data_IF_001137451584
#
_entry.id   IF_001137451584
#
_cell.length_a   1.000
_cell.length_b   1.000
_cell.length_c   1.000
_cell.angle_alpha   90.00
_cell.angle_beta   90.00
_cell.angle_gamma   90.00
#
_symmetry.space_group_name_H-M   'P 1'
#
loop_
_entity.id
_entity.type
_entity.pdbx_description
1 polymer ?
#
# COMPACT_ATOMS: atom_id res chain seq x y z
N UNK A 1 15.56 22.59 5.10
CA UNK A 1 13.94 21.91 5.60
C UNK A 1 12.71 22.65 4.64
N UNK A 2 11.65 22.50 4.30
CA UNK A 2 10.74 22.98 3.55
C UNK A 2 10.01 23.66 4.41
N UNK A 3 9.14 24.88 4.78
CA UNK A 3 9.22 25.65 6.26
C UNK A 3 7.29 25.20 5.62
N UNK A 4 6.57 24.71 6.78
CA UNK A 4 4.84 23.93 6.49
C UNK A 4 4.22 25.44 6.83
N UNK A 5 3.48 25.43 5.75
CA UNK A 5 1.87 26.51 5.94
C UNK A 5 1.09 26.24 6.67
N UNK A 6 0.14 27.10 7.86
CA UNK A 6 -0.59 26.56 7.82
C UNK A 6 -1.47 26.54 7.47
N UNK A 7 -2.84 25.44 7.61
CA UNK A 7 -4.24 25.22 7.09
C UNK A 7 -4.85 26.41 7.08
N UNK A 8 -5.71 27.20 6.94
CA UNK A 8 -6.60 27.72 7.07
C UNK A 8 -8.04 26.59 6.53
N UNK A 9 -8.77 27.10 7.82
CA UNK A 9 -10.43 25.96 7.61
C UNK A 9 -10.69 26.47 6.43
N UNK A 10 -10.89 25.61 5.52
CA UNK A 10 -11.69 26.01 3.99
C UNK A 10 -12.89 25.14 4.45
N UNK A 11 -14.26 25.72 4.28
CA UNK A 11 -15.10 24.99 4.33
C UNK A 11 -15.68 23.78 2.59
N UNK A 12 -15.57 22.71 3.11
CA UNK A 12 -16.24 21.63 1.89
C UNK A 12 -17.18 22.22 0.80
N UNK A 13 -16.34 22.76 -0.31
CA UNK A 13 -16.82 22.83 -1.44
C UNK A 13 -16.70 21.74 -2.82
N UNK A 14 -17.90 21.01 -2.61
CA UNK A 14 -17.41 20.37 -3.77
C UNK A 14 -17.05 20.38 -4.84
N UNK A 15 -16.22 20.88 -5.28
CA UNK A 15 -15.61 21.58 -6.52
C UNK A 15 -14.87 20.30 -6.94
N UNK A 16 -15.20 19.71 -8.13
CA UNK A 16 -14.06 18.78 -8.53
C UNK A 16 -12.27 19.60 -8.82
N UNK A 17 -11.52 19.61 -8.05
CA UNK A 17 -9.85 19.78 -8.47
C UNK A 17 -9.14 18.84 -8.20
N UNK A 18 -9.20 18.16 -9.32
CA UNK A 18 -8.03 16.87 -9.30
C UNK A 18 -6.60 17.98 -9.54
N UNK A 19 -6.28 17.97 -7.91
CA UNK A 19 -4.64 18.02 -7.72
C UNK A 19 -3.90 16.95 -8.51
N UNK A 20 -4.05 16.78 -9.71
CA UNK A 20 -3.13 15.74 -9.94
C UNK A 20 -1.68 16.01 -10.56
N UNK A 21 -0.54 14.79 -10.31
CA UNK A 21 0.68 15.52 -10.87
C UNK A 21 0.28 15.27 -12.09
N UNK A 22 0.85 16.97 -12.87
CA UNK A 22 1.06 17.78 -13.84
C UNK A 22 1.32 16.32 -14.91
N UNK A 23 1.33 16.55 -16.07
CA UNK A 23 1.59 15.34 -17.29
C UNK A 23 3.27 15.52 -17.40
N UNK A 24 3.50 16.57 -16.54
CA UNK A 24 5.30 16.68 -16.58
C UNK A 24 6.14 16.33 -15.56
N UNK A 25 5.33 15.58 -14.53
CA UNK A 25 6.27 15.13 -13.29
C UNK A 25 6.74 13.69 -13.46
N UNK A 26 8.06 13.56 -13.56
CA UNK A 26 8.76 12.29 -13.65
C UNK A 26 8.25 11.35 -12.53
N UNK A 27 8.17 9.62 -13.35
CA UNK A 27 7.68 8.73 -12.69
C UNK A 27 8.08 8.60 -11.78
N UNK A 28 7.50 8.16 -10.57
CA UNK A 28 8.65 7.32 -9.40
C UNK A 28 7.40 6.57 -8.67
N UNK A 29 7.87 5.22 -9.08
CA UNK A 29 7.28 3.93 -8.13
C UNK A 29 8.20 3.63 -7.33
N UNK A 30 7.28 2.45 -6.61
CA UNK A 30 7.69 1.94 -5.50
C UNK A 30 7.26 -0.05 -5.43
N UNK A 31 8.34 -0.26 -4.94
CA UNK A 31 7.95 -1.39 -4.13
C UNK A 31 8.16 -1.94 -2.85
N UNK A 32 7.15 -1.73 -1.76
CA UNK A 32 6.66 -1.61 -0.96
C UNK A 32 6.80 -3.25 0.08
N UNK A 33 7.56 -4.11 0.23
CA UNK A 33 7.29 -5.47 1.10
C UNK A 33 7.16 -5.33 2.62
N UNK A 34 6.39 -5.79 2.81
CA UNK A 34 6.66 -6.16 4.72
C UNK A 34 7.89 -7.13 5.01
N UNK A 35 8.73 -7.59 5.64
CA UNK A 35 9.68 -8.31 5.92
C UNK A 35 9.29 -9.22 6.66
N UNK A 36 8.36 -10.13 6.64
CA UNK A 36 7.46 -11.10 7.08
C UNK A 36 8.03 -12.44 6.26
N UNK A 37 9.03 -12.60 5.51
CA UNK A 37 9.63 -13.87 5.06
C UNK A 37 9.81 -13.82 3.66
N UNK A 38 10.52 -14.60 2.87
CA UNK A 38 10.92 -14.75 1.35
C UNK A 38 10.10 -14.26 0.40
N UNK A 39 10.22 -13.59 -0.95
CA UNK A 39 9.31 -13.24 -1.39
C UNK A 39 8.69 -14.75 -2.09
N UNK A 40 7.20 -15.13 -2.16
CA UNK A 40 6.61 -15.85 -2.99
C UNK A 40 6.28 -15.21 -4.30
N UNK A 41 5.50 -16.04 -5.64
CA UNK A 41 5.26 -16.06 -6.79
C UNK A 41 4.16 -14.46 -6.76
N UNK A 42 3.05 -14.74 -5.76
CA UNK A 42 2.46 -13.47 -5.67
C UNK A 42 3.25 -11.97 -5.42
N UNK A 43 3.84 -12.05 -4.62
CA UNK A 43 5.05 -10.74 -4.16
C UNK A 43 5.61 -10.14 -4.98
N UNK A 44 6.58 -11.54 -5.88
CA UNK A 44 7.42 -11.27 -6.84
C UNK A 44 6.12 -10.67 -8.25
N UNK A 45 5.55 -11.10 -8.34
CA UNK A 45 4.15 -11.02 -9.66
C UNK A 45 4.12 -9.24 -9.52
N UNK A 46 3.81 -8.89 -8.36
CA UNK A 46 3.94 -7.32 -7.31
C UNK A 46 4.91 -6.70 -7.84
N UNK A 47 6.32 -7.29 -7.57
CA UNK A 47 7.42 -6.60 -7.71
C UNK A 47 7.74 -6.64 -9.27
N UNK A 48 7.65 -7.74 -9.92
CA UNK A 48 7.42 -7.38 -11.15
C UNK A 48 7.08 -6.51 -12.01
N UNK A 49 5.50 -6.24 -11.82
CA UNK A 49 4.65 -5.42 -12.72
C UNK A 49 4.85 -4.15 -11.84
N UNK A 50 5.22 -3.77 -10.72
CA UNK A 50 5.60 -2.35 -10.46
C UNK A 50 7.05 -2.18 -10.88
N UNK A 51 7.92 -3.15 -10.96
CA UNK A 51 9.11 -2.44 -11.80
C UNK A 51 8.83 -2.51 -13.37
N UNK A 52 8.22 -3.13 -14.06
CA UNK A 52 8.28 -2.71 -15.51
C UNK A 52 7.19 -1.43 -15.41
N UNK A 53 6.07 -0.94 -14.74
CA UNK A 53 5.12 -0.03 -15.18
C UNK A 53 6.22 1.33 -14.61
N UNK A 54 7.33 1.02 -13.74
CA UNK A 54 8.39 2.29 -13.77
C UNK A 54 9.08 2.36 -14.80
N UNK A 55 9.74 1.09 -15.94
CA UNK A 55 10.69 1.37 -16.50
C UNK A 55 10.22 1.77 -18.01
N UNK A 56 8.95 0.99 -18.14
CA UNK A 56 8.16 1.10 -19.35
C UNK A 56 7.96 2.73 -19.22
N UNK A 57 7.56 3.86 -18.37
CA UNK A 57 7.55 5.53 -18.40
C UNK A 57 8.83 5.61 -18.16
N UNK A 58 10.01 5.00 -18.57
CA UNK A 58 11.62 5.57 -18.21
C UNK A 58 11.38 5.99 -16.91
N UNK A 59 10.73 5.86 -15.79
CA UNK A 59 11.45 6.58 -14.09
C UNK A 59 11.97 5.71 -13.47
N UNK A 60 11.64 6.17 -12.23
CA UNK A 60 12.66 5.14 -11.02
C UNK A 60 11.59 4.67 -10.54
N UNK A 61 12.27 3.49 -10.00
CA UNK A 61 11.59 2.49 -9.06
C UNK A 61 12.82 2.51 -7.67
N UNK A 62 11.81 2.69 -6.90
CA UNK A 62 12.66 2.28 -5.17
C UNK A 62 11.97 0.99 -4.49
N UNK A 63 12.75 0.29 -3.48
CA UNK A 63 12.46 -0.31 -2.64
C UNK A 63 12.44 0.32 -1.34
N UNK A 64 11.32 -0.07 -0.70
CA UNK A 64 10.90 0.28 0.92
C UNK A 64 10.50 -0.95 1.40
N UNK A 65 11.03 -0.99 3.08
CA UNK A 65 10.75 -2.26 3.74
C UNK A 65 9.67 -1.63 4.44
N UNK A 66 8.59 -2.24 4.41
CA UNK A 66 7.69 -2.16 5.57
C UNK A 66 7.46 -3.03 6.49
N UNK A 67 8.31 -2.62 7.71
CA UNK A 67 8.61 -2.81 8.95
C UNK A 67 8.21 -2.46 9.89
N UNK A 68 7.30 -1.36 9.91
CA UNK A 68 6.75 -0.47 10.95
C UNK A 68 5.96 -1.53 11.77
N UNK A 69 5.33 -2.64 11.71
CA UNK A 69 5.20 -4.01 12.49
C UNK A 69 5.90 -4.71 12.96
N UNK A 70 6.49 -4.24 13.86
CA UNK A 70 8.12 -4.97 14.23
C UNK A 70 7.96 -6.44 15.29
N UNK A 71 6.37 -6.72 15.47
CA UNK A 71 6.28 -7.76 16.02
C UNK A 71 6.17 -9.19 14.90
N UNK A 72 5.90 -8.56 13.70
CA UNK A 72 5.62 -9.70 12.48
C UNK A 72 6.67 -9.53 11.47
N UNK A 73 7.36 -9.05 12.07
CA UNK A 73 8.99 -8.47 11.12
C UNK A 73 10.15 -10.43 11.35
N UNK A 74 10.47 -10.86 10.33
CA UNK A 74 11.52 -12.11 10.95
C UNK A 74 12.68 -11.12 10.04
N UNK A 75 13.67 -11.68 11.30
CA UNK A 75 15.24 -11.17 11.16
C UNK A 75 15.87 -11.98 9.87
N UNK A 76 16.33 -11.40 9.68
CA UNK A 76 16.90 -11.09 7.71
C UNK A 76 15.86 -11.65 6.39
N UNK A 77 14.54 -11.24 6.92
CA UNK A 77 13.68 -11.65 5.75
C UNK A 77 13.96 -10.40 4.55
N UNK A 78 14.34 -9.16 4.86
CA UNK A 78 14.73 -7.95 4.63
C UNK A 78 15.35 -7.80 3.25
N UNK A 79 16.97 -8.51 3.87
CA UNK A 79 17.88 -9.27 3.46
C UNK A 79 17.54 -9.93 2.30
N UNK A 80 17.41 -11.16 2.82
CA UNK A 80 16.51 -12.28 1.92
C UNK A 80 15.71 -11.38 0.66
N UNK A 81 14.79 -10.52 0.80
CA UNK A 81 13.86 -9.99 -0.15
C UNK A 81 14.52 -9.37 -1.59
N UNK A 82 15.72 -8.46 -0.93
CA UNK A 82 16.65 -7.89 -1.67
C UNK A 82 17.33 -8.62 -2.65
N UNK A 83 18.00 -9.51 -2.07
CA UNK A 83 18.76 -10.71 -2.82
C UNK A 83 17.80 -11.28 -3.50
N UNK A 84 16.77 -11.68 -3.46
CA UNK A 84 15.92 -12.43 -4.36
C UNK A 84 15.38 -11.36 -5.39
N UNK A 85 15.07 -10.25 -5.47
CA UNK A 85 15.25 -9.09 -6.25
C UNK A 85 15.99 -9.10 -6.81
N UNK A 86 17.55 -8.63 -6.58
CA UNK A 86 19.07 -8.72 -7.11
C UNK A 86 18.66 -9.97 -7.93
N UNK A 87 18.74 -11.41 -7.66
CA UNK A 87 18.78 -12.29 -8.32
C UNK A 87 17.65 -11.90 -9.86
N UNK A 88 16.41 -11.99 -9.57
CA UNK A 88 15.49 -11.63 -10.65
C UNK A 88 15.78 -10.73 -12.02
N UNK A 89 17.02 -9.80 -11.30
CA UNK A 89 16.90 -8.94 -12.55
C UNK A 89 16.45 -7.23 -11.75
N UNK A 90 15.62 -7.37 -10.86
CA UNK A 90 14.78 -6.30 -10.39
C UNK A 90 15.60 -5.13 -9.62
N UNK A 91 16.47 -4.63 -10.27
CA UNK A 91 17.48 -3.34 -9.86
C UNK A 91 16.41 -2.32 -9.51
N UNK A 92 16.81 -1.56 -8.21
CA UNK A 92 16.43 -0.49 -7.73
C UNK A 92 17.54 0.83 -7.91
N UNK A 93 16.70 2.01 -7.81
CA UNK A 93 17.13 3.36 -7.92
C UNK A 93 17.68 4.05 -6.46
N UNK A 94 17.18 4.32 -6.02
CA UNK A 94 17.80 4.72 -4.38
C UNK A 94 17.85 3.46 -3.20
N UNK A 95 18.82 4.37 -2.69
CA UNK A 95 18.80 3.33 -1.25
C UNK A 95 17.37 2.89 -0.59
N UNK A 96 17.93 1.74 -0.15
CA UNK A 96 16.76 0.91 0.32
C UNK A 96 16.21 1.83 1.87
N UNK A 97 14.83 2.10 2.15
CA UNK A 97 14.00 2.57 3.05
C UNK A 97 13.29 1.42 4.07
N UNK A 98 13.46 1.75 5.70
CA UNK A 98 13.04 1.06 6.07
C UNK A 98 12.23 1.96 6.95
N UNK A 99 10.95 1.49 7.38
CA UNK A 99 9.69 2.01 7.83
C UNK A 99 10.05 2.37 9.28
N UNK A 100 10.93 1.32 9.99
CA UNK A 100 10.78 1.20 11.83
C UNK A 100 11.76 2.66 11.82
N UNK A 101 12.77 2.74 10.88
CA UNK A 101 13.75 3.85 11.02
C UNK A 101 13.01 5.37 10.87
N UNK A 102 11.81 5.32 10.42
CA UNK A 102 11.09 6.99 10.56
C UNK A 102 9.99 7.54 11.06
N UNK A 103 9.98 6.52 12.24
CA UNK A 103 8.97 6.89 13.18
C UNK A 103 8.26 8.65 13.84
N UNK A 104 9.39 9.19 13.60
CA UNK A 104 9.41 10.39 13.73
C UNK A 104 8.69 11.14 13.10
N UNK A 105 8.73 10.96 11.65
CA UNK A 105 8.14 11.18 10.66
C UNK A 105 6.62 11.37 10.96
N UNK A 106 6.83 9.57 11.27
CA UNK A 106 5.01 9.36 11.27
C UNK A 106 4.45 10.35 12.64
N UNK A 107 5.06 10.45 13.89
CA UNK A 107 4.45 10.87 14.48
C UNK A 107 4.69 12.82 14.28
N UNK A 108 5.30 13.42 13.90
CA UNK A 108 5.26 14.67 13.11
C UNK A 108 3.69 14.87 12.48
N UNK A 109 3.47 13.91 11.48
CA UNK A 109 2.26 14.06 10.17
C UNK A 109 1.65 13.69 11.40
N UNK A 110 1.12 12.55 12.46
CA UNK A 110 -0.09 12.02 13.48
C UNK A 110 -0.30 14.05 14.63
N UNK A 111 1.12 14.70 14.45
CA UNK A 111 0.92 15.82 15.29
C UNK A 111 0.42 17.13 14.23
N UNK A 112 0.52 16.98 12.79
CA UNK A 112 -0.21 17.58 11.76
C UNK A 112 -1.86 17.59 12.08
N UNK A 113 -2.21 16.05 11.94
CA UNK A 113 -3.65 15.81 11.98
C UNK A 113 -4.41 16.00 13.34
N UNK A 114 -3.72 16.35 14.74
CA UNK A 114 -3.80 16.23 15.32
C UNK A 114 -4.32 17.90 15.90
N UNK A 115 -3.18 18.63 15.63
CA UNK A 115 -3.60 20.13 15.78
C UNK A 115 -4.99 20.06 14.69
N UNK A 116 -5.04 19.56 13.59
CA UNK A 116 -6.24 19.99 12.94
C UNK A 116 -7.41 19.64 13.29
N UNK A 117 -7.82 19.07 14.44
CA UNK A 117 -8.97 17.79 15.10
C UNK A 117 -9.03 17.06 14.13
N UNK A 118 -8.77 16.53 13.68
CA UNK A 118 -9.16 15.39 13.03
C UNK A 118 -9.07 13.83 13.58
N UNK A 119 -8.47 14.17 14.44
CA UNK A 119 -7.78 12.56 15.40
C UNK A 119 -8.34 12.69 16.51
N UNK A 120 -9.00 11.47 17.20
CA UNK A 120 -9.32 11.01 18.76
C UNK A 120 -8.47 10.25 19.60
N UNK A 121 -8.53 10.06 21.03
CA UNK A 121 -7.93 8.85 21.45
C UNK A 121 -9.38 7.87 21.72
N UNK A 122 -8.88 6.51 21.39
CA UNK A 122 -10.09 5.45 21.36
C UNK A 122 -9.35 4.19 22.64
N UNK A 123 -10.24 3.86 23.69
CA UNK A 123 -9.76 2.56 24.33
C UNK A 123 -10.10 1.27 24.07
N UNK A 124 -11.14 1.41 22.96
CA UNK A 124 -12.00 0.33 22.62
C UNK A 124 -11.28 -1.14 22.11
N UNK A 125 -11.12 -1.95 22.76
CA UNK A 125 -10.41 -2.93 21.75
C UNK A 125 -11.64 -3.55 20.98
N UNK A 126 -11.29 -4.48 19.83
CA UNK A 126 -12.00 -5.04 18.87
C UNK A 126 -13.47 -5.96 19.32
N UNK A 127 -13.06 -6.76 20.70
CA UNK A 127 -14.06 -7.27 21.14
C UNK A 127 -15.32 -6.18 21.57
N UNK A 128 -14.94 -4.93 22.28
CA UNK A 128 -15.90 -4.29 22.62
C UNK A 128 -16.63 -3.51 21.52
N UNK A 129 -15.70 -3.39 20.33
CA UNK A 129 -16.84 -2.92 18.76
C UNK A 129 -17.49 -3.89 18.67
N UNK A 130 -16.82 -5.16 18.08
CA UNK A 130 -18.00 -6.21 17.90
C UNK A 130 -19.25 -6.40 18.91
N UNK A 131 -19.17 -5.91 19.99
CA UNK A 131 -20.13 -6.48 21.42
C UNK A 131 -21.14 -5.62 20.69
N UNK A 132 -20.64 -4.21 20.53
CA UNK A 132 -21.53 -2.62 20.49
C UNK A 132 -22.05 -3.06 19.31
N UNK A 133 -21.53 -3.22 18.15
CA UNK A 133 -22.32 -3.46 16.12
C UNK A 133 -22.87 -4.85 16.68
N UNK A 134 -23.10 -5.73 17.48
CA UNK A 134 -24.14 -6.58 17.95
C UNK A 134 -25.35 -6.45 18.07
N UNK A 135 -24.63 -5.51 19.59
CA UNK A 135 -26.18 -4.41 20.48
C UNK A 135 -26.86 -3.87 19.36
N UNK A 136 -26.23 -2.84 18.23
CA UNK A 136 -26.96 -2.04 17.46
C UNK A 136 -27.41 -3.24 16.11
N UNK A 137 -27.47 -4.39 16.23
CA UNK A 137 -28.21 -5.14 14.94
C UNK A 137 -27.32 -5.54 13.93
N UNK A 138 -26.25 -5.10 14.49
CA UNK A 138 -25.37 -5.57 12.86
C UNK A 138 -24.94 -6.84 12.61
N UNK A 139 -25.57 -7.70 12.01
CA UNK A 139 -24.69 -9.13 11.76
C UNK A 139 -23.07 -8.93 11.42
N UNK A 140 -22.49 -9.58 12.14
CA UNK A 140 -21.15 -9.62 11.88
C UNK A 140 -20.47 -10.94 10.93
N UNK A 141 -20.41 -10.78 9.67
CA UNK A 141 -19.39 -11.83 8.58
C UNK A 141 -18.10 -12.38 9.57
N UNK A 142 -17.95 -13.72 9.39
CA UNK A 142 -16.78 -14.25 9.58
C UNK A 142 -15.29 -13.48 8.54
N UNK A 143 -14.61 -12.90 9.33
CA UNK A 143 -13.33 -12.12 8.95
C UNK A 143 -13.74 -10.30 8.19
N UNK A 144 -15.48 -10.04 8.28
CA UNK A 144 -15.80 -8.87 8.07
C UNK A 144 -14.63 -7.98 9.02
N UNK A 145 -14.47 -6.79 7.77
CA UNK A 145 -13.70 -5.40 8.70
C UNK A 145 -14.80 -4.57 9.35
N UNK A 146 -14.72 -4.18 11.19
CA UNK A 146 -15.27 -3.83 11.81
C UNK A 146 -15.71 -2.40 11.36
N UNK A 147 -16.71 -1.64 11.04
CA UNK A 147 -16.95 -0.37 10.74
C UNK A 147 -16.72 0.30 12.81
N UNK A 148 -16.20 1.12 12.42
CA UNK A 148 -15.95 1.36 14.39
C UNK A 148 -17.37 2.67 14.38
N UNK A 149 -17.80 1.69 15.76
CA UNK A 149 -19.14 2.71 15.97
C UNK A 149 -18.84 4.09 16.48
N UNK A 150 -18.18 4.72 16.67
CA UNK A 150 -17.52 6.00 17.26
C UNK A 150 -17.39 6.04 18.44
N UNK A 151 -17.83 5.40 19.47
CA UNK A 151 -17.98 5.09 20.78
C UNK A 151 -17.09 5.80 21.76
N UNK A 152 -15.78 6.37 21.04
CA UNK A 152 -15.02 7.03 22.12
C UNK A 152 -14.88 8.90 21.15
N UNK A 153 -15.58 8.93 20.26
CA UNK A 153 -15.22 10.26 19.44
C UNK A 153 -15.23 11.19 20.08
N UNK A 154 -16.35 11.69 20.52
CA UNK A 154 -16.80 12.63 21.92
C UNK A 154 -16.19 12.95 23.03
N UNK A 155 -15.49 11.32 23.33
CA UNK A 155 -14.97 11.80 24.83
C UNK A 155 -13.58 11.66 25.09
N UNK A 156 -13.13 13.21 25.14
CA UNK A 156 -12.14 13.05 25.35
C UNK A 156 -11.30 12.01 26.66
N UNK A 157 -10.97 10.86 25.86
CA UNK A 157 -10.01 9.98 26.87
C UNK A 157 -8.89 9.52 27.43
N UNK A 158 -9.19 10.29 28.66
CA UNK A 158 -7.42 10.56 29.00
C UNK A 158 -7.22 8.62 29.81
N UNK A 159 -6.78 7.95 28.86
CA UNK A 159 -6.29 7.08 29.51
C UNK A 159 -3.93 6.23 28.76
N UNK A 160 -4.20 5.56 29.69
CA UNK A 160 -2.16 5.20 29.26
C UNK A 160 -1.78 5.37 28.12
N UNK A 161 -2.86 3.82 27.57
CA UNK A 161 -3.14 3.27 26.34
C UNK A 161 -3.58 3.52 25.76
N UNK A 162 -3.93 4.00 24.34
CA UNK A 162 -5.04 4.57 23.47
C UNK A 162 -4.57 4.49 22.38
N UNK A 163 -5.65 3.81 21.58
CA UNK A 163 -5.24 4.07 19.93
C UNK A 163 -5.43 5.29 19.22
N UNK A 164 -4.86 5.94 18.38
CA UNK A 164 -5.61 7.37 17.45
C UNK A 164 -6.01 6.50 16.24
N UNK A 165 -7.29 7.31 16.23
CA UNK A 165 -8.28 6.97 15.28
C UNK A 165 -8.34 8.25 14.25
N UNK A 166 -8.57 8.61 13.20
CA UNK A 166 -9.55 9.22 12.01
C UNK A 166 -10.36 9.61 12.63
N UNK A 167 -10.99 10.70 12.61
CA UNK A 167 -12.56 11.49 12.73
C UNK A 167 -13.07 11.59 11.51
N UNK A 168 -13.63 10.76 10.54
CA UNK A 168 -14.54 10.71 9.25
C UNK A 168 -15.01 12.22 9.94
N UNK A 169 -15.45 12.84 8.73
CA UNK A 169 -16.75 13.71 8.62
C UNK A 169 -18.27 13.06 8.15
N UNK A 170 -18.75 13.69 8.53
CA UNK A 170 -20.62 13.26 8.59
C UNK A 170 -20.56 12.78 6.85
N UNK A 171 -19.97 12.81 5.70
CA UNK A 171 -19.99 12.23 4.97
C UNK A 171 -18.76 12.57 4.18
N UNK A 172 -18.43 11.16 3.69
CA UNK A 172 -16.96 10.97 3.49
C UNK A 172 -16.67 9.74 2.41
N UNK A 173 -17.58 10.48 0.98
CA UNK A 173 -17.04 9.76 -0.69
C UNK A 173 -16.22 9.51 -1.07
N UNK A 174 -15.45 8.83 -1.53
CA UNK A 174 -14.12 9.09 -2.03
C UNK A 174 -14.40 8.86 -3.51
N UNK A 175 -13.53 8.81 -4.72
CA UNK A 175 -13.63 8.37 -5.92
C UNK A 175 -12.05 8.83 -6.24
N UNK A 176 -11.64 7.86 -6.96
CA UNK A 176 -10.74 7.54 -8.17
C UNK A 176 -10.80 6.67 -8.98
N UNK A 177 -10.15 6.99 -10.11
CA UNK A 177 -9.48 6.29 -10.89
C UNK A 177 -8.13 5.11 -10.85
N UNK A 178 -8.73 4.36 -10.89
CA UNK A 178 -7.58 2.94 -11.05
C UNK A 178 -7.39 2.49 -12.18
N UNK A 179 -5.91 2.44 -12.76
CA UNK A 179 -5.33 2.24 -14.36
C UNK A 179 -6.20 0.53 -15.03
N UNK A 180 -5.89 -0.59 -13.52
CA UNK A 180 -6.74 -1.74 -14.07
C UNK A 180 -8.17 -2.09 -13.73
N UNK A 181 -8.44 -1.21 -12.55
CA UNK A 181 -10.35 -1.78 -12.40
C UNK A 181 -10.79 -0.38 -12.37
N UNK A 182 -10.53 0.59 -13.08
CA UNK A 182 -11.56 1.61 -14.00
C UNK A 182 -11.56 2.45 -12.36
N UNK A 183 -12.96 3.44 -12.62
CA UNK A 183 -13.26 3.96 -11.66
C UNK A 183 -13.88 3.44 -10.29
N UNK A 184 -13.54 4.11 -8.59
CA UNK A 184 -13.65 3.45 -7.76
C UNK A 184 -14.10 3.99 -7.18
N UNK A 185 -15.44 3.84 -6.33
CA UNK A 185 -15.90 4.80 -5.22
C UNK A 185 -16.23 3.97 -4.34
N UNK A 186 -16.08 4.63 -2.70
CA UNK A 186 -16.25 3.91 -1.37
C UNK A 186 -16.38 5.08 -0.46
N UNK A 187 -17.62 4.94 0.35
CA UNK A 187 -17.97 5.78 1.49
C UNK A 187 -17.25 5.29 2.50
N UNK A 188 -16.38 6.32 2.80
CA UNK A 188 -15.72 5.84 4.47
C UNK A 188 -16.16 5.66 5.10
N UNK A 189 -17.51 6.58 5.39
CA UNK A 189 -18.57 6.92 6.95
C UNK A 189 -19.31 4.99 6.73
N UNK A 190 -19.82 4.80 5.92
CA UNK A 190 -20.33 3.70 5.85
C UNK A 190 -19.45 2.38 5.80
N UNK A 191 -19.03 2.39 5.32
CA UNK A 191 -17.59 1.12 4.59
C UNK A 191 -16.34 0.86 5.46
N UNK A 192 -16.35 1.84 6.26
CA UNK A 192 -14.70 1.91 7.04
C UNK A 192 -15.07 2.22 8.62
N UNK A 193 -15.97 3.35 8.70
CA UNK A 193 -15.76 4.76 10.04
C UNK A 193 -14.28 5.12 10.22
N UNK A 194 -14.17 5.64 11.16
CA UNK A 194 -12.92 5.85 11.87
C UNK A 194 -12.02 5.22 11.85
N UNK A 195 -10.98 4.88 11.23
CA UNK A 195 -10.09 4.32 11.70
C UNK A 195 -8.48 4.20 12.62
N UNK A 196 -7.99 3.56 12.78
CA UNK A 196 -7.26 3.77 13.37
C UNK A 196 -5.56 3.90 12.61
N UNK A 197 -4.55 5.07 12.95
CA UNK A 197 -3.49 5.46 12.37
C UNK A 197 -2.19 4.96 13.51
N UNK A 198 -2.55 5.08 14.15
CA UNK A 198 -1.61 5.15 15.85
C UNK A 198 -2.28 3.42 16.58
N UNK A 199 -1.55 2.45 17.13
CA UNK A 199 -2.04 1.52 17.92
C UNK A 199 -1.93 1.99 19.42
N UNK A 200 -2.66 1.24 20.29
CA UNK A 200 -2.58 1.26 21.63
C UNK A 200 -0.96 1.13 22.31
N UNK A 201 -0.56 0.39 21.42
CA UNK A 201 0.71 -0.07 21.31
C UNK A 201 2.10 0.72 21.28
N UNK A 202 1.30 1.73 20.72
CA UNK A 202 2.27 2.78 19.96
C UNK A 202 2.82 2.34 19.02
N UNK A 203 2.73 1.23 18.27
CA UNK A 203 3.05 1.32 16.74
C UNK A 203 2.18 1.96 15.68
N UNK A 204 2.66 2.89 14.79
CA UNK A 204 2.28 3.31 13.51
C UNK A 204 0.98 2.09 13.01
N UNK A 205 0.14 2.67 12.18
CA UNK A 205 -0.80 1.49 11.41
C UNK A 205 0.36 2.31 9.84
N UNK A 206 -0.42 1.10 9.03
CA UNK A 206 0.45 1.05 7.39
C UNK A 206 -0.84 2.05 6.56
N UNK A 207 -1.64 2.78 7.37
CA UNK A 207 -2.34 3.50 6.52
C UNK A 207 -1.53 4.96 6.80
N UNK A 208 -1.22 5.31 7.86
CA UNK A 208 -0.39 6.32 7.78
C UNK A 208 0.86 6.59 7.59
N UNK A 209 1.82 5.48 7.64
CA UNK A 209 3.29 5.23 7.32
C UNK A 209 3.37 5.21 5.96
N UNK A 210 2.57 4.36 5.44
CA UNK A 210 2.43 4.09 3.40
C UNK A 210 2.32 5.72 3.23
N UNK A 211 1.79 6.37 3.50
CA UNK A 211 0.90 7.87 2.79
C UNK A 211 2.44 8.89 3.32
N UNK A 212 2.67 8.88 4.40
CA UNK A 212 3.85 9.65 4.49
C UNK A 212 5.06 9.08 4.21
N UNK A 213 5.29 8.22 3.82
CA UNK A 213 6.42 7.91 3.24
C UNK A 213 6.37 8.40 1.40
N UNK A 214 5.49 7.59 1.34
CA UNK A 214 4.55 8.03 -0.52
C UNK A 214 5.35 9.32 -0.65
N UNK A 215 4.76 10.17 -0.12
CA UNK A 215 5.09 11.64 0.04
C UNK A 215 6.31 12.11 -0.08
N UNK A 216 6.99 11.49 1.10
CA UNK A 216 8.18 12.24 1.33
C UNK A 216 9.37 11.67 0.37
N UNK A 217 9.06 10.32 -0.17
CA UNK A 217 9.88 9.85 -1.48
C UNK A 217 9.81 10.86 -2.81
N UNK A 218 8.46 11.13 -2.63
CA UNK A 218 8.33 11.65 -4.04
C UNK A 218 7.55 10.68 -5.13
N UNK A 219 6.43 9.55 -4.74
CA UNK A 219 6.13 8.47 -4.95
C UNK A 219 4.60 9.04 -5.56
N UNK A 220 4.58 9.15 -6.73
CA UNK A 220 3.70 9.60 -8.48
C UNK A 220 3.04 8.63 -8.76
N UNK A 221 3.35 7.27 -8.66
CA UNK A 221 2.89 6.27 -9.15
C UNK A 221 2.59 5.17 -7.86
N UNK A 222 1.78 4.22 -8.05
CA UNK A 222 1.60 3.31 -7.02
C UNK A 222 0.88 2.13 -7.60
N UNK A 223 1.77 1.10 -7.58
CA UNK A 223 1.67 -0.17 -8.47
C UNK A 223 1.52 -1.62 -7.23
N UNK A 224 0.29 -2.31 -6.79
CA UNK A 224 0.11 -2.84 -5.96
C UNK A 224 -0.74 -4.27 -5.52
N UNK A 225 -0.78 -5.06 -5.07
CA UNK A 225 -1.83 -5.87 -5.43
C UNK A 225 -3.35 -5.80 -5.11
N UNK A 226 -4.50 -6.43 -5.78
CA UNK A 226 -5.74 -5.60 -5.47
C UNK A 226 -6.13 -5.49 -4.22
N UNK A 227 -5.93 -7.01 -3.55
CA UNK A 227 -5.89 -6.54 -2.05
C UNK A 227 -5.89 -5.63 -0.96
N UNK A 228 -4.82 -4.70 -1.67
CA UNK A 228 -5.04 -3.17 -0.81
C UNK A 228 -5.91 -2.24 -1.28
N UNK A 229 -6.70 -2.76 -2.32
CA UNK A 229 -7.63 -1.78 -3.25
C UNK A 229 -8.65 -0.60 -2.25
N UNK A 230 -9.33 -1.81 -1.32
CA UNK A 230 -10.27 -1.34 -0.08
C UNK A 230 -9.38 -0.18 0.70
N UNK A 231 -7.92 -0.57 0.77
CA UNK A 231 -7.29 0.52 1.77
C UNK A 231 -6.95 2.13 0.73
N UNK A 232 -7.30 2.06 -0.50
CA UNK A 232 -6.98 3.58 -1.33
C UNK A 232 -7.33 4.86 -0.42
N UNK A 233 -9.13 4.23 -0.65
CA UNK A 233 -9.96 5.39 -0.02
C UNK A 233 -9.55 6.31 1.19
N UNK A 234 -8.84 5.21 2.24
CA UNK A 234 -8.28 6.04 3.62
C UNK A 234 -7.23 6.31 3.45
N UNK A 235 -5.99 6.13 2.44
CA UNK A 235 -4.98 6.68 2.27
C UNK A 235 -5.50 7.97 1.50
N UNK A 236 -6.32 8.11 0.01
CA UNK A 236 -6.39 9.17 0.29
C UNK A 236 -7.02 10.31 0.92
N UNK A 237 -8.02 9.97 1.82
CA UNK A 237 -8.40 10.64 2.76
C UNK A 237 -7.45 11.02 3.73
N UNK A 238 -6.32 10.37 3.91
CA UNK A 238 -5.14 11.01 4.89
C UNK A 238 -4.21 11.96 4.44
N UNK A 239 -4.21 11.40 3.17
CA UNK A 239 -2.93 12.90 1.74
C UNK A 239 -4.09 13.70 1.41
N UNK A 240 -5.29 13.56 1.61
CA UNK A 240 -6.06 14.97 1.07
C UNK A 240 -5.96 16.12 2.57
N UNK A 241 -5.91 15.90 4.26
CA UNK A 241 -6.06 16.24 5.29
C UNK A 241 -4.72 16.97 4.98
N UNK A 242 -3.79 15.94 5.02
CA UNK A 242 -2.06 16.58 5.25
C UNK A 242 -1.78 16.93 3.90
N UNK A 243 -2.61 17.38 2.89
CA UNK A 243 -2.29 18.42 2.04
C UNK A 243 -1.15 17.69 1.17
N UNK A 244 -1.06 16.22 0.84
CA UNK A 244 -0.33 15.68 -0.01
C UNK A 244 -1.11 15.43 -1.52
N UNK A 245 -0.02 15.64 -2.69
CA UNK A 245 -0.15 15.40 -3.86
C UNK A 245 -1.08 13.69 -3.95
N UNK A 246 -2.01 13.68 -4.67
CA UNK A 246 -2.26 11.94 -4.98
C UNK A 246 -1.36 11.52 -6.14
N UNK A 247 -1.08 10.36 -5.53
CA UNK A 247 -0.65 9.72 -6.88
C UNK A 247 -1.63 8.74 -7.71
N UNK A 248 -1.17 8.01 -8.98
CA UNK A 248 -2.14 7.14 -9.84
C UNK A 248 -1.97 6.04 -8.87
N UNK A 249 -2.57 5.33 -9.54
CA UNK A 249 -2.96 3.57 -8.94
C UNK A 249 -2.86 3.32 -10.05
N UNK A 250 -2.27 1.82 -9.86
CA UNK A 250 -2.43 0.56 -11.00
C UNK A 250 -2.39 -0.45 -9.75
N UNK A 251 -4.06 -1.22 -9.65
CA UNK A 251 -3.75 -2.45 -8.95
C UNK A 251 -3.80 -4.09 -9.09
N UNK A 252 -2.85 -4.92 -9.28
CA UNK A 252 -2.69 -5.88 -9.78
C UNK A 252 -3.34 -7.34 -9.45
N UNK A 253 -3.95 -8.00 -10.40
CA UNK A 253 -4.74 -9.14 -10.06
C UNK A 253 -3.98 -9.87 -8.71
N UNK A 254 -4.50 -10.45 -7.88
CA UNK A 254 -3.88 -11.29 -6.94
C UNK A 254 -3.82 -13.02 -7.44
N UNK A 255 -2.58 -13.41 -6.95
CA UNK A 255 -1.75 -14.67 -7.55
C UNK A 255 -2.67 -15.71 -6.60
N UNK A 256 -3.58 -16.53 -6.83
CA UNK A 256 -4.44 -17.23 -6.25
C UNK A 256 -3.75 -18.97 -6.53
N UNK A 257 -4.05 -19.98 -5.54
CA UNK A 257 -3.84 -21.51 -5.83
C UNK A 257 -4.93 -21.64 -6.39
N UNK A 258 -4.68 -23.04 -6.36
CA UNK A 258 -5.77 -23.95 -6.94
C UNK A 258 -7.21 -23.63 -6.47
N UNK A 259 -7.89 -23.82 -5.33
CA UNK A 259 -9.06 -23.58 -4.78
C UNK A 259 -9.55 -21.54 -4.65
N UNK A 260 -8.37 -21.12 -5.20
CA UNK A 260 -8.91 -19.73 -5.62
C UNK A 260 -8.55 -18.74 -4.27
N UNK A 261 -7.76 -19.49 -3.11
CA UNK A 261 -7.25 -18.36 -1.97
C UNK A 261 -5.96 -17.73 -2.37
N UNK A 262 -5.73 -16.65 -2.09
CA UNK A 262 -4.67 -15.63 -2.70
C UNK A 262 -3.30 -16.43 -1.90
N UNK A 263 -2.62 -16.18 -2.66
CA UNK A 263 -1.16 -16.73 -2.56
C UNK A 263 -0.76 -15.73 -1.16
N UNK A 264 -0.49 -16.47 -0.02
CA UNK A 264 0.18 -15.69 0.80
C UNK A 264 0.70 -16.42 1.75
N UNK A 265 1.90 -15.64 2.68
CA UNK A 265 2.70 -16.63 4.08
C UNK A 265 1.70 -17.32 4.29
N UNK A 266 0.66 -16.65 4.86
CA UNK A 266 -0.35 -17.64 5.85
C UNK A 266 -1.11 -18.81 5.39
N UNK A 267 -0.95 -18.62 3.86
CA UNK A 267 -1.30 -20.17 2.60
C UNK A 267 -0.50 -21.37 2.46
N UNK A 268 0.61 -20.56 3.13
CA UNK A 268 2.18 -21.20 3.10
C UNK A 268 2.83 -21.41 1.80
N UNK A 269 2.75 -20.59 0.85
CA UNK A 269 3.20 -20.15 -0.52
C UNK A 269 4.67 -20.44 -0.67
N UNK A 270 4.72 -20.94 -1.19
CA UNK A 270 6.70 -21.57 -1.32
C UNK A 270 7.20 -20.11 -1.84
N UNK A 271 8.28 -20.00 -1.15
CA UNK A 271 9.79 -19.26 -1.32
C UNK A 271 9.83 -18.97 -2.80
N UNK A 272 10.16 -18.21 -3.68
CA UNK A 272 10.87 -18.54 -4.84
C UNK A 272 12.01 -18.86 -4.66
N UNK A 273 12.40 -19.93 -5.51
CA UNK A 273 14.15 -20.33 -5.58
C UNK A 273 14.74 -19.48 -6.71
N UNK A 274 15.98 -19.06 -6.07
CA UNK A 274 16.99 -18.31 -6.57
C UNK A 274 18.18 -19.28 -6.63
N UNK A 275 18.23 -20.27 -6.75
CA UNK A 275 19.48 -21.46 -6.80
C UNK A 275 20.17 -21.62 -7.73
N UNK A 276 19.35 -21.28 -8.81
CA UNK A 276 20.05 -21.41 -10.04
C UNK A 276 19.49 -20.93 -11.19
N UNK A 277 19.52 -20.32 -12.34
CA UNK A 277 18.90 -19.04 -13.55
C UNK A 277 17.49 -20.02 -13.77
N UNK A 278 17.82 -20.98 -13.92
CA UNK A 278 16.55 -21.83 -14.44
C UNK A 278 15.35 -21.52 -13.57
N UNK A 279 15.26 -21.95 -12.43
CA UNK A 279 14.67 -21.55 -11.27
C UNK A 279 14.05 -20.09 -10.92
N UNK A 280 14.96 -19.29 -11.51
CA UNK A 280 14.53 -17.83 -11.45
C UNK A 280 14.22 -17.07 -12.68
N UNK A 281 13.98 -18.01 -13.98
CA UNK A 281 13.70 -17.93 -14.65
C UNK A 281 12.17 -18.43 -14.93
N UNK A 282 11.85 -19.37 -14.69
CA UNK A 282 10.70 -20.45 -14.07
C UNK A 282 9.75 -19.14 -13.22
N UNK A 283 10.07 -18.46 -12.07
CA UNK A 283 9.27 -17.89 -11.19
C UNK A 283 9.12 -16.22 -11.90
N UNK A 284 10.06 -15.72 -12.96
CA UNK A 284 9.74 -14.41 -13.47
C UNK A 284 8.49 -14.96 -14.71
N UNK A 285 8.68 -16.16 -15.27
CA UNK A 285 7.70 -16.33 -16.11
C UNK A 285 6.30 -16.56 -15.47
N UNK A 286 6.45 -17.49 -14.30
CA UNK A 286 4.73 -17.35 -13.57
C UNK A 286 4.48 -16.19 -13.48
N UNK A 287 5.17 -15.49 -12.80
CA UNK A 287 4.67 -13.70 -12.66
C UNK A 287 4.70 -13.38 -13.96
N UNK A 288 5.02 -13.48 -14.81
CA UNK A 288 4.70 -12.34 -16.25
C UNK A 288 3.20 -13.08 -16.94
N UNK A 289 3.04 -14.56 -16.70
CA UNK A 289 2.08 -15.24 -17.34
C UNK A 289 1.10 -14.56 -16.32
N UNK A 290 0.71 -13.98 -15.36
CA UNK A 290 -0.12 -14.28 -14.24
C UNK A 290 -0.56 -12.33 -14.88
N UNK A 291 0.46 -11.84 -14.77
CA UNK A 291 0.08 -10.38 -15.51
C UNK A 291 -0.08 -10.00 -17.14
N UNK A 292 -0.52 -11.26 -17.56
CA UNK A 292 -0.89 -11.53 -19.39
C UNK A 292 -0.26 -11.09 -19.81
N UNK A 293 1.06 -11.19 -19.66
CA UNK A 293 2.34 -11.20 -20.83
C UNK A 293 2.36 -12.15 -21.17
N UNK A 294 2.77 -12.47 -22.77
CA UNK A 294 3.21 -13.38 -23.81
C UNK A 294 4.43 -13.81 -23.40
N UNK A 295 4.96 -15.47 -23.70
CA UNK A 295 5.57 -15.57 -23.68
C UNK A 295 6.16 -16.16 -25.05
N UNK A 296 7.47 -15.79 -25.77
CA UNK A 296 7.70 -16.24 -26.98
C UNK A 296 8.61 -17.44 -27.12
N UNK A 297 8.61 -18.38 -28.19
CA UNK A 297 9.53 -19.34 -27.81
C UNK A 297 11.05 -19.15 -28.38
N UNK A 298 11.65 -18.14 -28.52
CA UNK A 298 12.70 -16.91 -28.57
C UNK A 298 13.37 -16.79 -27.80
N UNK A 299 12.26 -16.58 -26.37
CA UNK A 299 12.86 -16.40 -24.98
C UNK A 299 13.44 -17.57 -24.51
N UNK A 300 13.44 -18.86 -24.45
CA UNK A 300 14.09 -19.94 -23.85
C UNK A 300 15.74 -19.78 -23.66
N UNK A 301 16.78 -18.68 -24.49
CA UNK A 301 18.05 -18.97 -24.60
C UNK A 301 18.69 -17.64 -24.42
N UNK A 302 17.67 -16.62 -23.76
CA UNK A 302 18.30 -14.99 -23.67
C UNK A 302 18.66 -14.89 -22.05
N UNK A 303 19.31 -14.03 -21.65
CA UNK A 303 19.58 -13.46 -21.00
C UNK A 303 18.70 -12.82 -19.85
N UNK A 304 18.45 -12.55 -18.13
CA UNK A 304 17.19 -12.05 -17.74
C UNK A 304 17.39 -10.82 -18.07
N UNK A 305 18.23 -9.95 -18.44
CA UNK A 305 18.14 -8.61 -18.79
C UNK A 305 17.17 -8.07 -19.84
N UNK A 306 18.01 -8.97 -21.35
CA UNK A 306 17.28 -9.10 -22.83
C UNK A 306 15.77 -9.61 -22.71
N UNK A 307 15.23 -10.44 -21.28
CA UNK A 307 14.03 -11.10 -21.76
C UNK A 307 13.04 -9.25 -20.91
N UNK A 308 13.71 -9.18 -19.18
CA UNK A 308 12.71 -7.83 -19.05
C UNK A 308 12.75 -6.87 -20.16
N UNK A 309 13.85 -6.58 -20.77
CA UNK A 309 13.63 -5.80 -21.89
C UNK A 309 12.29 -5.67 -22.85
N UNK A 310 12.75 -7.48 -23.05
CA UNK A 310 11.13 -7.58 -23.73
C UNK A 310 9.86 -7.55 -23.10
N UNK A 311 9.99 -7.88 -22.07
CA UNK A 311 8.86 -7.76 -21.06
C UNK A 311 8.20 -6.24 -20.98
N UNK A 312 9.79 -5.36 -20.67
CA UNK A 312 8.77 -3.52 -20.70
C UNK A 312 8.67 -3.46 -21.80
N UNK A 313 8.52 -3.80 -23.07
CA UNK A 313 7.77 -3.36 -24.65
C UNK A 313 6.62 -4.13 -24.07
N UNK A 314 6.22 -5.40 -23.97
CA UNK A 314 4.95 -5.73 -23.93
C UNK A 314 4.33 -4.80 -22.95
N UNK A 315 4.93 -5.16 -21.94
CA UNK A 315 3.98 -3.77 -20.32
C UNK A 315 2.96 -2.67 -21.33
N UNK A 316 4.01 -1.65 -21.98
CA UNK A 316 3.87 -0.59 -22.62
C UNK A 316 2.78 -0.74 -23.84
N UNK A 317 3.02 -1.60 -24.47
CA UNK A 317 1.95 -1.77 -25.23
C UNK A 317 0.24 -2.43 -24.34
N UNK A 318 0.66 -3.41 -23.16
CA UNK A 318 -0.75 -3.38 -22.85
C UNK A 318 -1.41 -2.56 -21.63
N UNK A 319 -0.66 -1.81 -21.38
CA UNK A 319 -0.92 -0.86 -20.19
C UNK A 319 -0.84 0.83 -20.23
N UNK A 320 -0.26 1.23 -21.35
CA UNK A 320 0.38 2.44 -21.49
C UNK A 320 -0.25 3.10 -22.68
#
# INVERSE_FOLDING_TARGET
MPQMTPIQNTQFNQGSSQVGYALTTPYKGRFAPSPTGPLHLGSLTTALGSWLDAKAHGGQWIVRMEDVDTPRTIAGSDQMILQQLKACGLHWDEDVVWQSKRTDLYQAALEQLSKGQITYRCICSRKEIEETLRANGVELGRHEELIYPGSCRDQNRQAVKTAIRVALPSSCVLHFTDRMKGVQLQDLVHEVGDFVIRRSDGLFTYQLAVVVDDYLQGITHIVRGEDLLSNTARQLYIQKVLGYPRPRYLHLPLVTNAVGEKLSKQTRALAIDISHQEAIFNSLRGAAQHLGLKEDKNELSISTHEWLQIKIRQWRDCYL
#
